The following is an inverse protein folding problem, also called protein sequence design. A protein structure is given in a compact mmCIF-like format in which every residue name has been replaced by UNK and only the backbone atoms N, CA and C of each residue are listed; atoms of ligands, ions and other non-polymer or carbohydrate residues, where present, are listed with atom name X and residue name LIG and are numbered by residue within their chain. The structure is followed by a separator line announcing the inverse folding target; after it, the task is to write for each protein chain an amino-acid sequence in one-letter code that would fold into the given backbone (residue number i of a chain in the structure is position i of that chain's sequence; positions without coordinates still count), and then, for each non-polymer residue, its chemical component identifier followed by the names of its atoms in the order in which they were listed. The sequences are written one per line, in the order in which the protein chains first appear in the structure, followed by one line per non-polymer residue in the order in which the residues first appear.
data_IF_644984529261
#
_entry.id   IF_644984529261
#
_cell.length_a   1.000
_cell.length_b   1.000
_cell.length_c   1.000
_cell.angle_alpha   90.00
_cell.angle_beta   90.00
_cell.angle_gamma   90.00
#
_symmetry.space_group_name_H-M   'P 1'
#
loop_
_entity.id
_entity.type
_entity.pdbx_description
1 polymer ?
#
# COMPACT_ATOMS: atom_id res chain seq x y z
N UNK A 1 -19.70 -31.06 -5.73
CA UNK A 1 -18.93 -29.64 -5.11
C UNK A 1 -19.18 -29.05 -3.94
N UNK A 2 -18.02 -29.47 -3.13
CA UNK A 2 -17.95 -29.22 -1.33
C UNK A 2 -16.93 -28.66 -0.95
N UNK A 3 -15.79 -28.65 -1.60
CA UNK A 3 -14.70 -28.17 -1.16
C UNK A 3 -14.12 -26.46 -1.11
N UNK A 4 -15.19 -25.18 -0.99
CA UNK A 4 -15.01 -23.86 -0.91
C UNK A 4 -15.59 -23.29 0.72
N UNK A 5 -15.94 -24.42 1.37
CA UNK A 5 -16.28 -23.64 2.66
C UNK A 5 -15.37 -23.51 4.28
N UNK A 6 -14.46 -23.77 3.80
CA UNK A 6 -13.04 -24.47 5.82
C UNK A 6 -12.15 -23.02 5.04
N UNK A 7 -12.90 -21.86 5.21
CA UNK A 7 -11.38 -20.89 5.64
C UNK A 7 -10.62 -21.68 6.75
N UNK A 8 -9.48 -21.39 6.42
CA UNK A 8 -8.67 -21.93 8.06
C UNK A 8 -8.95 -20.83 8.53
N UNK A 9 -9.03 -21.76 10.02
CA UNK A 9 -9.82 -20.45 11.10
C UNK A 9 -8.49 -19.70 11.49
N UNK A 10 -7.98 -18.26 11.76
CA UNK A 10 -7.12 -17.39 11.92
C UNK A 10 -6.63 -18.14 13.10
N UNK A 11 -5.51 -18.57 13.12
CA UNK A 11 -5.10 -18.15 14.76
C UNK A 11 -4.82 -16.75 15.64
N UNK A 12 -5.46 -17.57 17.61
CA UNK A 12 -4.93 -15.71 17.69
C UNK A 12 -3.51 -16.01 18.04
N UNK A 13 -2.38 -14.41 18.11
CA UNK A 13 -1.28 -14.58 17.99
C UNK A 13 -0.74 -14.75 19.39
N UNK A 14 -1.72 -14.92 20.63
CA UNK A 14 -1.56 -15.66 21.90
C UNK A 14 -1.32 -16.89 21.51
N UNK A 15 -1.96 -17.51 20.81
CA UNK A 15 -1.68 -19.45 21.02
C UNK A 15 -0.81 -19.70 20.15
N UNK A 16 1.03 -18.78 19.96
CA UNK A 16 1.84 -19.00 18.88
C UNK A 16 3.13 -19.18 20.08
N UNK A 17 3.93 -20.32 20.03
CA UNK A 17 4.83 -20.43 20.65
C UNK A 17 5.97 -19.12 20.45
N UNK A 18 7.04 -19.04 21.21
CA UNK A 18 7.63 -17.96 21.13
C UNK A 18 8.66 -18.11 19.88
N UNK A 19 9.00 -19.78 19.42
CA UNK A 19 9.24 -19.82 18.55
C UNK A 19 8.75 -19.84 17.08
N UNK A 20 7.58 -19.98 17.03
CA UNK A 20 6.10 -19.50 16.09
C UNK A 20 6.11 -17.97 16.34
N UNK A 21 6.39 -17.03 17.47
CA UNK A 21 6.31 -15.83 17.77
C UNK A 21 7.69 -15.29 16.43
N UNK A 22 8.83 -15.54 16.65
CA UNK A 22 9.79 -15.49 15.89
C UNK A 22 9.84 -15.70 14.57
N UNK A 23 9.64 -16.56 14.28
CA UNK A 23 9.09 -16.98 13.00
C UNK A 23 8.39 -16.16 12.40
N UNK A 24 7.30 -15.95 12.80
CA UNK A 24 5.95 -14.94 12.04
C UNK A 24 6.84 -13.64 11.96
N UNK A 25 7.55 -13.34 13.02
CA UNK A 25 8.58 -11.85 12.83
C UNK A 25 9.45 -11.38 11.99
N UNK A 26 9.98 -12.46 11.44
CA UNK A 26 10.99 -12.65 10.45
C UNK A 26 10.39 -12.76 8.65
N UNK A 27 9.20 -13.49 9.11
CA UNK A 27 8.09 -13.86 7.68
C UNK A 27 7.64 -11.88 7.62
N UNK A 28 7.23 -11.66 8.66
CA UNK A 28 6.80 -9.95 8.33
C UNK A 28 8.43 -9.28 7.83
N UNK A 29 9.46 -9.34 8.47
CA UNK A 29 10.35 -8.30 7.80
C UNK A 29 10.54 -8.85 6.82
N UNK A 30 10.62 -10.31 5.89
CA UNK A 30 11.08 -10.48 4.74
C UNK A 30 9.86 -10.08 3.69
N UNK A 31 8.33 -10.15 3.89
CA UNK A 31 7.22 -9.64 3.17
C UNK A 31 7.38 -7.72 2.80
N UNK A 32 7.74 -7.24 4.17
CA UNK A 32 7.78 -5.89 4.20
C UNK A 32 9.14 -5.19 3.73
N UNK A 33 10.04 -5.53 3.47
CA UNK A 33 10.84 -5.55 2.82
C UNK A 33 10.69 -5.76 1.14
N UNK A 34 10.18 -6.60 0.89
CA UNK A 34 9.92 -6.85 -0.52
C UNK A 34 9.26 -6.12 -0.87
N UNK A 35 7.72 -5.35 -0.58
CA UNK A 35 6.95 -4.47 -0.62
C UNK A 35 7.37 -3.33 -0.50
N UNK A 36 8.54 -2.83 -0.04
CA UNK A 36 9.27 -1.27 -0.10
C UNK A 36 9.93 -1.69 -1.72
N UNK A 37 10.86 -2.42 -1.95
CA UNK A 37 11.59 -2.70 -2.96
C UNK A 37 10.67 -2.27 -4.19
N UNK A 38 8.99 -3.47 -3.80
CA UNK A 38 8.43 -3.39 -4.52
C UNK A 38 7.89 -1.65 -5.02
N UNK A 39 7.61 -1.08 -4.23
CA UNK A 39 7.81 0.07 -3.97
C UNK A 39 8.44 1.10 -4.71
N UNK A 40 9.68 1.03 -4.29
CA UNK A 40 11.12 1.48 -5.15
C UNK A 40 11.46 1.50 -6.75
N UNK A 41 10.88 0.02 -6.94
CA UNK A 41 10.70 -0.14 -8.28
C UNK A 41 9.18 0.20 -9.52
N UNK A 42 8.63 0.19 -9.02
CA UNK A 42 7.36 1.38 -9.59
C UNK A 42 7.32 2.70 -9.44
N UNK A 43 8.40 3.45 -8.23
CA UNK A 43 8.85 5.13 -8.65
C UNK A 43 10.27 5.15 -9.02
N UNK A 44 11.10 4.30 -9.79
CA UNK A 44 12.23 4.38 -9.45
C UNK A 44 12.22 6.11 -11.07
N UNK A 45 11.31 5.50 -12.02
CA UNK A 45 11.69 6.07 -13.33
C UNK A 45 10.56 7.95 -13.28
N UNK A 46 10.03 7.75 -12.30
CA UNK A 46 8.75 8.81 -11.97
C UNK A 46 9.16 9.76 -11.02
N UNK A 47 9.77 9.15 -9.93
CA UNK A 47 9.70 9.47 -8.65
C UNK A 47 11.28 8.97 -8.18
N UNK A 48 12.06 8.94 -8.70
CA UNK A 48 13.66 8.76 -8.06
C UNK A 48 14.10 8.73 -6.60
N UNK A 49 13.53 9.95 -6.12
CA UNK A 49 14.01 10.45 -4.79
C UNK A 49 13.19 9.64 -3.61
N UNK A 50 11.77 9.43 -3.95
CA UNK A 50 11.08 8.71 -3.40
C UNK A 50 11.25 7.25 -3.53
N UNK A 51 11.51 6.37 -4.23
CA UNK A 51 11.93 5.05 -4.67
C UNK A 51 13.37 5.01 -3.98
N UNK A 52 14.61 5.82 -3.91
CA UNK A 52 15.79 5.85 -2.99
C UNK A 52 14.65 5.74 -1.68
N UNK A 53 14.36 6.48 -0.75
CA UNK A 53 13.58 6.27 0.38
C UNK A 53 13.27 4.50 0.76
N UNK A 54 12.64 4.00 0.03
CA UNK A 54 11.89 2.40 -0.15
C UNK A 54 13.05 1.89 -0.01
N UNK A 55 14.28 1.88 -0.81
CA UNK A 55 15.12 0.88 -1.00
C UNK A 55 15.94 1.48 0.43
N UNK A 56 16.25 2.34 1.09
CA UNK A 56 17.00 2.45 2.44
C UNK A 56 16.16 1.62 3.60
N UNK A 57 14.83 1.93 3.41
CA UNK A 57 13.74 1.31 4.63
C UNK A 57 13.64 -0.50 3.92
N UNK A 58 13.58 -0.73 3.00
CA UNK A 58 14.28 -2.14 2.84
C UNK A 58 15.76 -2.57 2.92
N UNK A 59 16.38 -2.33 3.39
CA UNK A 59 17.84 -2.55 3.77
C UNK A 59 17.51 -2.28 5.13
N UNK A 60 16.98 -1.33 6.29
CA UNK A 60 16.65 -2.01 7.52
C UNK A 60 15.78 -2.68 8.26
N UNK A 61 14.38 -3.31 7.27
CA UNK A 61 13.80 -4.18 7.63
C UNK A 61 14.88 -6.14 7.35
N UNK A 62 15.56 -5.37 6.28
CA UNK A 62 16.63 -6.57 6.45
C UNK A 62 17.77 -7.18 7.28
N UNK A 63 18.05 -5.48 8.20
CA UNK A 63 18.64 -5.61 9.40
C UNK A 63 17.58 -6.39 10.72
N UNK A 64 17.03 -5.59 10.56
CA UNK A 64 15.74 -6.78 11.83
C UNK A 64 15.59 -7.97 11.38
N UNK A 65 15.50 -8.68 10.07
CA UNK A 65 15.47 -9.87 10.10
C UNK A 65 16.58 -10.65 9.72
N UNK A 66 17.84 -10.16 10.12
CA UNK A 66 19.18 -10.32 10.38
C UNK A 66 19.31 -10.92 11.80
N UNK A 67 18.85 -10.06 12.76
CA UNK A 67 18.78 -9.82 14.01
C UNK A 67 17.71 -11.18 14.54
N UNK A 68 16.35 -11.05 13.90
CA UNK A 68 15.98 -12.37 14.31
C UNK A 68 16.22 -13.53 14.10
N UNK A 69 16.23 -13.69 12.53
CA UNK A 69 17.61 -15.02 12.40
C UNK A 69 18.60 -15.27 13.26
N UNK A 70 19.34 -14.67 13.82
CA UNK A 70 20.45 -15.03 14.67
C UNK A 70 19.83 -15.48 15.60
N UNK A 71 18.83 -14.34 16.59
CA UNK A 71 18.27 -15.01 17.30
C UNK A 71 17.06 -16.13 17.49
N UNK A 72 16.56 -16.46 16.35
CA UNK A 72 16.25 -17.91 16.69
C UNK A 72 16.57 -19.13 16.37
N UNK A 73 18.25 -18.51 15.60
CA UNK A 73 18.81 -19.73 15.29
C UNK A 73 19.56 -19.83 16.53
N UNK A 74 20.20 -19.55 17.66
CA UNK A 74 20.82 -19.17 18.98
C UNK A 74 20.17 -19.91 19.54
N UNK A 75 18.30 -20.03 19.74
CA UNK A 75 17.64 -20.23 20.62
C UNK A 75 16.99 -21.64 20.34
N UNK A 76 16.33 -21.95 19.00
CA UNK A 76 15.94 -22.94 18.55
C UNK A 76 16.14 -23.65 16.99
N UNK A 77 17.61 -22.96 17.14
CA UNK A 77 18.11 -23.82 15.79
C UNK A 77 18.01 -23.32 14.13
N UNK A 78 18.43 -24.04 13.43
CA UNK A 78 18.21 -23.82 12.15
C UNK A 78 17.01 -23.52 11.25
N UNK A 79 16.19 -24.12 11.49
CA UNK A 79 14.77 -24.54 11.10
C UNK A 79 13.38 -23.94 11.28
N UNK A 80 13.61 -22.69 10.50
CA UNK A 80 12.52 -21.58 11.40
C UNK A 80 10.84 -22.39 10.21
N UNK A 81 10.22 -22.05 11.53
CA UNK A 81 8.72 -22.75 10.79
C UNK A 81 8.50 -22.09 10.39
N UNK A 82 7.16 -22.14 9.16
CA UNK A 82 6.52 -21.33 7.89
C UNK A 82 5.15 -20.13 8.73
N UNK A 83 5.76 -19.50 9.06
CA UNK A 83 3.95 -18.65 9.97
C UNK A 83 4.00 -17.30 9.23
N UNK A 84 2.61 -17.18 8.49
CA UNK A 84 2.41 -15.93 8.22
C UNK A 84 1.52 -15.29 8.61
N UNK A 85 1.28 -13.79 8.31
CA UNK A 85 0.75 -12.98 8.92
C UNK A 85 -1.20 -12.83 8.55
N UNK A 86 -1.27 -13.52 7.39
CA UNK A 86 -2.42 -13.87 7.08
C UNK A 86 -3.21 -14.86 8.18
N UNK A 87 -2.65 -15.79 8.25
CA UNK A 87 -3.26 -17.08 8.97
C UNK A 87 -3.76 -16.78 10.75
N UNK A 88 -2.88 -14.91 11.27
CA UNK A 88 -3.14 -14.58 12.48
C UNK A 88 -4.76 -13.89 12.34
N UNK A 89 -5.24 -13.70 13.33
CA UNK A 89 -6.18 -13.16 13.24
C UNK A 89 -6.61 -11.57 13.87
N UNK A 90 -5.08 -11.14 14.18
CA UNK A 90 -4.86 -9.76 14.52
C UNK A 90 -4.54 -9.21 13.52
N UNK A 91 -3.79 -9.70 12.40
CA UNK A 91 -3.73 -9.15 11.48
C UNK A 91 -4.81 -8.65 10.03
N UNK A 92 -4.76 -7.34 9.89
CA UNK A 92 -6.12 -7.59 9.14
C UNK A 92 -5.83 -8.11 7.53
N UNK A 93 -6.32 -8.42 6.78
CA UNK A 93 -6.71 -9.16 5.21
C UNK A 93 -5.57 -7.73 4.72
N UNK A 94 -4.66 -7.81 4.62
CA UNK A 94 -4.27 -6.89 3.13
C UNK A 94 -4.39 -7.15 1.82
N UNK A 95 -4.75 -5.95 1.27
CA UNK A 95 -4.68 -5.37 -0.21
C UNK A 95 -3.41 -6.64 -1.08
N UNK A 96 -3.33 -7.59 -2.27
CA UNK A 96 -2.76 -7.84 -2.77
C UNK A 96 -1.87 -6.65 -3.53
N UNK A 97 -0.61 -6.99 -3.66
CA UNK A 97 0.58 -6.28 -4.16
C UNK A 97 0.09 -5.26 -5.95
N UNK A 98 -0.36 -5.92 -6.64
CA UNK A 98 -0.56 -5.87 -8.18
C UNK A 98 -1.89 -4.85 -8.33
N UNK A 99 -2.65 -4.94 -6.79
CA UNK A 99 -3.78 -3.58 -6.68
C UNK A 99 -3.14 -2.40 -6.33
N UNK A 100 -1.81 -2.04 -6.08
CA UNK A 100 -0.97 -1.19 -5.57
C UNK A 100 -0.30 -0.22 -6.71
N UNK A 101 -0.28 -1.19 -8.21
CA UNK A 101 0.53 -0.51 -9.06
C UNK A 101 0.23 0.64 -9.59
N UNK A 102 -0.75 0.65 -9.31
CA UNK A 102 -1.67 1.60 -9.55
C UNK A 102 -1.92 2.97 -8.73
N UNK A 103 -1.56 3.17 -7.81
CA UNK A 103 -2.04 4.41 -6.59
C UNK A 103 -0.93 5.21 -6.57
N UNK A 104 -1.21 6.46 -6.51
CA UNK A 104 -0.66 7.88 -6.61
C UNK A 104 0.40 7.52 -4.97
N UNK A 105 1.34 8.30 -5.49
CA UNK A 105 2.78 8.40 -4.62
C UNK A 105 2.05 8.64 -3.47
N UNK A 106 0.95 9.90 -3.19
CA UNK A 106 0.60 10.23 -1.77
C UNK A 106 0.34 8.96 -1.00
N UNK A 107 -0.49 7.89 -1.54
CA UNK A 107 -1.60 6.44 -1.34
C UNK A 107 0.02 5.34 -1.16
N UNK A 108 0.70 5.23 -1.48
CA UNK A 108 2.02 4.34 -1.58
C UNK A 108 2.45 5.13 0.07
N UNK A 109 3.04 6.19 0.28
CA UNK A 109 3.47 6.85 1.54
C UNK A 109 2.52 6.69 2.54
N UNK A 110 1.61 6.90 2.73
CA UNK A 110 0.26 6.23 3.32
C UNK A 110 0.43 4.78 3.66
N UNK A 111 0.32 4.42 2.54
CA UNK A 111 -0.02 2.67 2.64
C UNK A 111 1.78 2.03 3.88
N UNK A 112 2.63 2.51 3.33
CA UNK A 112 3.88 2.53 3.94
C UNK A 112 3.33 2.96 5.46
N UNK A 113 3.21 4.10 6.28
CA UNK A 113 3.23 4.26 7.31
C UNK A 113 2.10 3.58 8.06
N UNK A 114 1.42 3.29 7.71
CA UNK A 114 0.27 2.16 7.96
C UNK A 114 0.76 0.56 8.51
N UNK A 115 1.84 0.50 7.81
CA UNK A 115 2.57 -0.91 7.91
C UNK A 115 3.63 -0.56 8.70
N UNK A 116 4.50 0.43 9.22
CA UNK A 116 5.22 0.47 10.06
C UNK A 116 4.03 0.83 11.74
N UNK A 117 3.51 1.34 11.45
CA UNK A 117 2.18 1.05 12.44
C UNK A 117 1.59 0.02 13.26
N UNK A 118 1.96 -0.72 11.92
CA UNK A 118 1.31 -1.91 12.42
C UNK A 118 2.14 -3.12 12.63
N UNK A 119 3.35 -2.64 12.31
CA UNK A 119 4.72 -3.90 12.62
C UNK A 119 4.98 -3.54 14.24
N UNK A 120 5.30 -2.11 14.75
CA UNK A 120 5.11 -1.53 15.72
C UNK A 120 4.22 -2.12 16.74
N UNK A 121 2.73 -2.06 16.43
CA UNK A 121 2.31 -2.64 17.76
C UNK A 121 2.02 -4.17 17.55
N UNK A 122 2.78 -5.04 16.19
CA UNK A 122 2.65 -6.21 16.51
C UNK A 122 3.83 -6.39 17.35
N UNK A 123 5.52 -5.72 17.53
CA UNK A 123 6.22 -5.94 18.27
C UNK A 123 6.12 -5.79 19.80
N UNK A 124 5.54 -4.41 19.74
CA UNK A 124 4.94 -4.40 21.49
C UNK A 124 3.95 -5.81 21.41
N UNK A 125 3.07 -6.00 21.20
CA UNK A 125 2.11 -7.37 21.55
C UNK A 125 2.80 -8.82 21.61
N UNK A 126 4.06 -8.58 20.57
CA UNK A 126 4.98 -9.63 20.85
C UNK A 126 5.34 -9.65 21.86
N UNK A 127 6.68 -8.82 22.52
CA UNK A 127 7.01 -8.43 23.58
C UNK A 127 6.26 -8.37 24.92
N UNK A 128 5.12 -8.13 24.52
CA UNK A 128 4.51 -8.24 25.82
C UNK A 128 4.33 -10.03 26.18
N UNK A 129 3.74 -10.69 25.28
CA UNK A 129 3.81 -12.11 25.61
C UNK A 129 5.08 -13.65 25.68
N UNK A 130 6.19 -12.87 25.11
CA UNK A 130 7.07 -13.96 25.47
C UNK A 130 7.73 -13.71 26.75
N UNK A 131 8.34 -15.00 27.44
CA UNK A 131 9.09 -15.14 28.59
C UNK A 131 10.39 -14.65 28.85
N UNK A 132 11.18 -15.39 27.83
CA UNK A 132 12.25 -14.99 27.51
C UNK A 132 13.06 -13.60 27.25
N UNK A 133 14.10 -13.48 28.45
CA UNK A 133 14.33 -12.04 28.13
C UNK A 133 15.35 -11.51 26.92
N UNK A 134 16.09 -12.45 25.77
CA UNK A 134 16.77 -11.65 25.08
C UNK A 134 15.74 -11.36 23.76
N UNK A 135 14.56 -12.54 23.48
CA UNK A 135 13.61 -12.32 22.58
C UNK A 135 12.73 -10.94 22.97
N UNK A 136 12.07 -11.07 24.68
CA UNK A 136 11.80 -9.86 25.40
C UNK A 136 12.30 -8.25 24.76
N UNK A 137 14.00 -8.06 24.99
CA UNK A 137 14.86 -6.90 24.52
C UNK A 137 14.82 -7.36 23.02
N UNK A 138 14.65 -7.91 22.19
CA UNK A 138 15.27 -7.68 20.75
C UNK A 138 13.77 -7.29 20.17
N UNK A 139 12.54 -8.15 20.65
CA UNK A 139 11.15 -7.76 20.03
C UNK A 139 10.53 -6.30 20.99
N UNK A 140 11.30 -5.86 21.63
CA UNK A 140 10.90 -4.17 22.49
C UNK A 140 11.82 -2.85 21.63
N UNK A 141 13.11 -3.20 21.29
CA UNK A 141 13.81 -2.74 20.54
C UNK A 141 13.50 -2.45 19.20
N UNK A 142 12.93 -3.72 18.28
CA UNK A 142 12.59 -3.52 17.31
C UNK A 142 10.95 -2.74 17.69
N UNK A 143 10.08 -2.72 18.22
CA UNK A 143 8.93 -1.73 18.36
C UNK A 143 9.15 -0.73 18.44
N UNK A 144 10.48 -0.20 19.29
CA UNK A 144 11.01 1.43 19.30
C UNK A 144 11.92 1.84 18.17
N UNK A 145 12.07 0.62 17.05
CA UNK A 145 12.71 0.44 15.52
C UNK A 145 11.71 1.44 15.16
N UNK A 146 10.59 0.30 15.12
CA UNK A 146 9.30 1.12 13.64
C UNK A 146 8.40 1.89 14.54
N UNK A 147 8.54 2.50 15.83
CA UNK A 147 8.00 4.12 15.78
C UNK A 147 9.35 4.94 15.67
N UNK A 148 10.11 4.24 15.51
CA UNK A 148 11.41 6.01 14.34
C UNK A 148 11.28 5.37 13.29
N UNK A 149 10.63 4.69 12.53
CA UNK A 149 10.60 4.70 11.20
C UNK A 149 10.11 6.03 10.83
N UNK A 150 8.59 6.27 11.16
CA UNK A 150 7.91 7.69 11.05
C UNK A 150 9.10 8.61 10.97
N UNK A 151 9.98 8.87 11.94
CA UNK A 151 11.88 9.81 11.72
C UNK A 151 12.40 9.80 11.02
N UNK A 152 12.97 8.16 10.55
CA UNK A 152 13.98 7.67 9.95
C UNK A 152 12.92 8.41 8.50
N UNK A 153 11.96 7.91 8.29
CA UNK A 153 11.67 8.48 6.75
C UNK A 153 11.12 9.67 6.51
N UNK A 154 10.86 10.67 7.47
CA UNK A 154 10.88 12.21 7.47
C UNK A 154 12.18 12.62 7.25
N UNK A 155 13.55 12.31 7.69
CA UNK A 155 15.26 11.82 7.85
C UNK A 155 15.28 12.00 6.73
N UNK A 156 14.98 10.96 5.88
CA UNK A 156 15.71 10.09 4.46
C UNK A 156 14.74 10.82 3.80
N UNK A 157 13.35 11.50 3.64
CA UNK A 157 13.01 12.76 2.77
C UNK A 157 13.36 14.00 3.22
N UNK A 158 14.33 14.62 4.02
CA UNK A 158 15.10 15.25 4.26
C UNK A 158 16.25 15.62 3.49
N UNK A 159 16.88 14.09 3.56
CA UNK A 159 17.84 13.74 2.57
C UNK A 159 17.93 13.61 1.17
N UNK A 160 16.91 13.07 0.65
CA UNK A 160 16.51 12.51 -0.64
C UNK A 160 15.48 13.62 -1.71
N UNK A 161 14.58 13.37 -0.77
CA UNK A 161 13.63 14.67 -1.03
C UNK A 161 13.29 16.02 0.06
N UNK A 162 14.32 16.51 -0.51
CA UNK A 162 14.08 17.79 -0.17
C UNK A 162 13.17 18.64 -0.62
N UNK A 163 12.54 19.95 0.35
CA UNK A 163 11.31 19.92 0.29
C UNK A 163 10.79 20.66 -1.59
N UNK A 164 12.01 20.97 -1.93
CA UNK A 164 11.59 21.38 -3.66
C UNK A 164 11.18 20.33 -4.79
N UNK A 165 12.57 18.83 -4.23
CA UNK A 165 12.18 17.82 -4.63
C UNK A 165 10.74 17.41 -4.46
N UNK A 166 10.15 17.28 -3.86
CA UNK A 166 8.89 17.30 -2.87
C UNK A 166 8.04 17.67 -3.35
N UNK A 167 7.82 19.00 -3.88
CA UNK A 167 7.02 19.92 -4.20
C UNK A 167 7.11 19.43 -5.72
N UNK A 168 7.90 19.47 -6.38
CA UNK A 168 8.28 18.53 -8.38
C UNK A 168 7.65 16.93 -8.60
N UNK A 169 8.14 16.59 -7.33
CA UNK A 169 7.22 15.12 -7.51
C UNK A 169 5.96 15.07 -7.39
N UNK A 170 5.69 15.72 -6.48
CA UNK A 170 3.66 15.90 -5.75
C UNK A 170 3.14 17.01 -7.27
N UNK A 171 3.65 17.91 -7.77
CA UNK A 171 3.23 18.32 -8.80
C UNK A 171 3.55 17.27 -10.22
N UNK A 172 4.51 16.40 -10.36
CA UNK A 172 4.39 15.75 -11.43
C UNK A 172 3.29 14.75 -11.30
N UNK A 173 2.71 13.96 -9.86
CA UNK A 173 2.38 13.26 -9.86
C UNK A 173 0.21 14.25 -10.06
N UNK A 174 0.35 15.11 -9.63
CA UNK A 174 -1.00 15.91 -9.90
C UNK A 174 -0.99 16.49 -11.62
N UNK A 175 -0.33 16.53 -11.99
CA UNK A 175 -0.21 16.87 -13.33
C UNK A 175 -0.26 15.59 -14.34
N UNK A 176 0.26 14.31 -14.30
CA UNK A 176 -0.03 13.14 -14.28
C UNK A 176 -1.57 12.51 -13.91
N UNK A 177 -1.96 12.81 -12.99
CA UNK A 177 -3.16 12.47 -12.55
C UNK A 177 -4.54 13.24 -13.66
N UNK A 178 -4.00 14.78 -13.95
CA UNK A 178 -4.80 15.58 -14.54
C UNK A 178 -4.99 14.90 -15.86
N UNK A 179 -3.53 14.59 -16.84
CA UNK A 179 -3.34 14.07 -17.92
C UNK A 179 -4.30 13.17 -18.11
N UNK A 180 -3.78 11.90 -17.24
CA UNK A 180 -4.34 10.36 -17.22
C UNK A 180 -5.92 10.72 -17.11
N UNK A 181 -6.39 10.92 -16.19
CA UNK A 181 -7.63 10.76 -16.39
C UNK A 181 -9.28 12.14 -16.08
N UNK A 182 -8.20 13.17 -15.62
CA UNK A 182 -9.32 14.39 -15.85
C UNK A 182 -9.14 14.99 -17.40
N UNK A 183 -8.57 14.99 -18.30
CA UNK A 183 -8.33 15.64 -19.09
C UNK A 183 -8.89 14.87 -19.99
N UNK A 184 -8.97 13.33 -20.03
CA UNK A 184 -9.72 12.20 -21.77
C UNK A 184 -10.99 12.51 -21.14
N UNK A 185 -11.31 12.29 -19.57
CA UNK A 185 -12.75 12.20 -18.86
C UNK A 185 -13.53 13.88 -19.48
N UNK A 186 -12.84 15.16 -19.32
CA UNK A 186 -13.11 16.25 -19.51
C UNK A 186 -13.75 16.40 -21.18
N UNK A 187 -12.45 15.89 -21.55
CA UNK A 187 -13.06 15.85 -23.39
C UNK A 187 -13.84 14.61 -24.35
N UNK A 188 -14.02 13.55 -23.39
CA UNK A 188 -15.21 13.12 -23.63
C UNK A 188 -16.71 13.44 -23.01
N UNK A 189 -16.68 14.40 -22.27
CA UNK A 189 -18.22 15.11 -21.82
C UNK A 189 -17.90 16.15 -23.09
N UNK A 190 -17.16 17.06 -23.80
CA UNK A 190 -16.87 17.92 -24.73
C UNK A 190 -17.60 16.95 -25.91
N UNK A 191 -16.83 16.31 -26.52
CA UNK A 191 -17.12 15.16 -27.09
C UNK A 191 -18.58 14.83 -27.35
N UNK A 192 -18.95 13.84 -26.36
CA UNK A 192 -19.72 13.01 -25.85
C UNK A 192 -21.18 13.67 -25.96
N UNK A 193 -21.30 14.09 -24.46
CA UNK A 193 -22.53 15.12 -24.33
C UNK A 193 -22.90 16.64 -24.78
N UNK A 194 -22.22 17.33 -25.02
CA UNK A 194 -22.04 18.46 -25.81
C UNK A 194 -22.78 18.12 -27.37
N UNK A 195 -21.95 17.41 -27.69
CA UNK A 195 -22.04 17.20 -29.39
C UNK A 195 -23.62 15.94 -29.55
N UNK A 196 -24.20 15.17 -28.48
CA UNK A 196 -25.41 14.39 -28.05
C UNK A 196 -26.38 15.97 -27.95
N UNK A 197 -25.92 16.83 -27.52
CA UNK A 197 -27.12 17.45 -26.66
C UNK A 197 -27.17 18.47 -27.98
N UNK A 198 -26.34 18.81 -27.72
CA UNK A 198 -26.53 20.30 -28.92
C UNK A 198 -27.43 20.57 -30.33
N UNK A 199 -27.74 18.96 -30.94
CA UNK A 199 -28.96 19.01 -31.88
C UNK A 199 -30.47 18.91 -31.57
N UNK A 200 -30.31 18.76 -30.12
CA UNK A 200 -31.73 18.70 -29.11
C UNK A 200 -31.94 19.63 -29.09
N UNK A 201 -31.13 20.96 -28.40
CA UNK A 201 -31.11 22.39 -28.03
C UNK A 201 -31.64 22.56 -29.24
N UNK A 202 -31.14 22.39 -30.58
CA UNK A 202 -31.46 22.97 -31.61
C UNK A 202 -32.63 23.35 -32.19
N UNK A 203 -32.87 21.72 -32.29
CA UNK A 203 -33.96 21.08 -32.65
C UNK A 203 -35.53 22.17 -31.59
N UNK A 204 -35.22 22.14 -30.13
CA UNK A 204 -35.65 22.37 -29.22
C UNK A 204 -35.85 24.41 -29.57
N UNK A 205 -34.84 24.72 -29.72
CA UNK A 205 -35.20 26.46 -29.83
C UNK A 205 -35.32 26.58 -31.54
N UNK A 206 -35.47 26.06 -32.80
CA UNK A 206 -35.36 26.38 -34.03
C UNK A 206 -37.34 25.64 -34.24
N UNK A 207 -37.88 24.77 -33.84
CA UNK A 207 -39.13 23.90 -33.52
C UNK A 207 -40.22 24.45 -32.77
N UNK A 208 -39.82 24.79 -31.23
CA UNK A 208 -40.69 25.01 -30.29
C UNK A 208 -41.43 23.44 -29.83
N UNK A 209 -41.28 22.51 -31.14
CA UNK A 209 -42.42 21.35 -30.83
C UNK A 209 -41.50 20.24 -29.68
N UNK A 210 -41.97 19.91 -28.34
CA UNK A 210 -41.96 18.91 -27.77
C UNK A 210 -42.00 17.59 -28.52
N UNK A 211 -42.35 16.91 -29.47
CA UNK A 211 -42.11 15.79 -30.11
C UNK A 211 -41.41 15.82 -30.92
N UNK A 212 -40.70 16.78 -31.81
CA UNK A 212 -39.53 16.79 -32.52
C UNK A 212 -38.39 17.19 -31.95
N UNK A 213 -38.29 17.63 -30.68
CA UNK A 213 -37.02 17.44 -29.55
C UNK A 213 -36.65 16.02 -29.37
N UNK A 214 -37.78 15.29 -28.88
CA UNK A 214 -37.98 14.19 -28.58
C UNK A 214 -37.58 13.13 -29.68
N UNK A 215 -38.20 13.34 -30.88
CA UNK A 215 -37.62 12.37 -31.70
C UNK A 215 -36.13 12.80 -32.12
N UNK A 216 -35.57 13.63 -32.56
CA UNK A 216 -33.59 14.07 -32.42
C UNK A 216 -33.10 13.62 -31.31
N UNK A 217 -33.49 13.80 -30.43
CA UNK A 217 -33.08 13.14 -28.82
C UNK A 217 -32.70 11.80 -28.96
N UNK A 218 -33.80 11.32 -29.48
CA UNK A 218 -34.12 9.53 -29.55
C UNK A 218 -32.83 9.29 -30.65
N UNK A 219 -33.06 9.76 -31.86
CA UNK A 219 -32.03 9.50 -32.97
C UNK A 219 -30.38 9.41 -32.64
N UNK A 220 -30.39 10.56 -31.50
CA UNK A 220 -29.00 10.58 -31.22
C UNK A 220 -28.52 9.97 -30.20
N UNK A 221 -29.57 9.65 -29.78
CA UNK A 221 -29.37 8.42 -27.98
C UNK A 221 -28.90 7.08 -29.22
N UNK A 222 -29.35 6.58 -30.20
CA UNK A 222 -29.29 5.47 -30.79
C UNK A 222 -28.17 5.31 -31.60
N UNK A 223 -27.59 6.72 -32.43
CA UNK A 223 -26.59 6.51 -32.68
C UNK A 223 -26.74 6.41 -34.43
#
# INVERSE_FOLDING_TARGET
MLARLLRASKRPLASLTEQEMLALAISNEEDDGRIYLSYADLLRDQYPASARIFEDMASEESHHRQMLIDLHRSRFGERIPLVRREHIREFPDRKPDWLVRSLPIAEIRDQAEAMEKSAGEFYRLAAARVTDASTRKLLGDLAQAERSHEDLARRLAATHTPESVRSEEDEASHRQFVLTYVQPGLAGLMDGSVSTLAPIFAAAFATGDTTQTFLVGLSASIG
#
